data_IF_821139922638
#
_entry.id   IF_821139922638
#
_cell.length_a   1.000
_cell.length_b   1.000
_cell.length_c   1.000
_cell.angle_alpha   90.00
_cell.angle_beta   90.00
_cell.angle_gamma   90.00
#
_symmetry.space_group_name_H-M   'P 1'
#
loop_
_entity.id
_entity.type
_entity.pdbx_description
1 polymer ?
#
# COMPACT_ATOMS: atom_id res chain seq x y z
N UNK A 1 2.22 -10.66 -7.45
CA UNK A 1 1.13 -10.86 -7.10
C UNK A 1 -0.27 -11.48 -7.79
N UNK A 2 -0.94 -12.49 -7.61
CA UNK A 2 -1.94 -12.97 -8.44
C UNK A 2 -2.40 -12.00 -9.73
N UNK A 3 -3.12 -10.75 -9.02
CA UNK A 3 -3.42 -9.87 -10.04
C UNK A 3 -2.33 -9.12 -11.63
N UNK A 4 -1.38 -8.77 -11.49
CA UNK A 4 -0.24 -8.94 -11.58
C UNK A 4 0.19 -10.29 -13.28
N UNK A 5 -0.31 -10.91 -12.81
CA UNK A 5 -0.45 -12.38 -13.70
C UNK A 5 -1.42 -12.30 -14.65
N UNK A 6 -3.23 -11.95 -13.90
CA UNK A 6 -4.10 -11.87 -14.82
C UNK A 6 -4.18 -10.57 -16.09
N UNK A 7 -3.15 -9.49 -15.39
CA UNK A 7 -3.00 -8.19 -15.78
C UNK A 7 -2.08 -8.91 -17.10
N UNK A 8 -0.88 -9.30 -16.80
CA UNK A 8 -0.20 -9.77 -17.85
C UNK A 8 -0.65 -10.49 -19.26
N UNK A 9 -1.61 -11.05 -19.49
CA UNK A 9 -2.14 -11.88 -19.93
C UNK A 9 -3.66 -11.79 -20.52
N UNK A 10 -3.87 -9.81 -19.89
CA UNK A 10 -5.40 -9.31 -20.58
C UNK A 10 -6.31 -9.50 -19.20
N UNK A 11 -6.31 -10.48 -19.02
CA UNK A 11 -7.42 -10.47 -18.30
C UNK A 11 -7.83 -9.48 -16.66
N UNK A 12 -7.88 -7.83 -16.89
CA UNK A 12 -8.09 -6.75 -16.44
C UNK A 12 -9.32 -6.74 -15.64
N UNK A 13 -10.71 -7.01 -15.62
CA UNK A 13 -11.34 -7.54 -14.29
C UNK A 13 -10.60 -8.67 -13.57
N UNK A 14 -9.78 -9.65 -13.60
CA UNK A 14 -9.39 -10.40 -13.01
C UNK A 14 -8.61 -9.58 -12.23
N UNK A 15 -7.71 -8.98 -12.60
CA UNK A 15 -6.28 -8.03 -12.11
C UNK A 15 -6.78 -7.49 -11.57
N UNK A 16 -7.83 -6.66 -11.90
CA UNK A 16 -8.90 -5.51 -10.67
C UNK A 16 -9.17 -5.77 -9.51
N UNK A 17 -9.91 -6.89 -9.49
CA UNK A 17 -10.15 -7.84 -8.44
C UNK A 17 -9.56 -8.38 -7.28
N UNK A 18 -8.39 -8.82 -8.22
CA UNK A 18 -7.24 -9.33 -7.25
C UNK A 18 -6.28 -8.03 -6.72
N UNK A 19 -6.28 -7.27 -7.68
CA UNK A 19 -5.91 -5.68 -6.51
C UNK A 19 -6.27 -5.21 -5.24
N UNK A 20 -7.89 -5.46 -5.78
CA UNK A 20 -8.65 -4.43 -4.35
C UNK A 20 -8.55 -5.54 -3.28
N UNK A 21 -8.37 -6.81 -3.56
CA UNK A 21 -8.30 -7.65 -2.29
C UNK A 21 -7.01 -7.75 -2.02
N UNK A 22 -5.77 -7.40 -2.30
CA UNK A 22 -4.68 -6.78 -1.99
C UNK A 22 -4.36 -5.72 -1.04
N UNK A 23 -5.23 -4.85 -1.75
CA UNK A 23 -5.03 -3.90 -0.64
C UNK A 23 -6.02 -3.74 0.86
N UNK A 24 -7.02 -5.00 0.57
CA UNK A 24 -8.08 -5.17 1.56
C UNK A 24 -6.81 -6.16 2.54
N UNK A 25 -6.30 -6.76 2.24
CA UNK A 25 -5.12 -7.30 3.11
C UNK A 25 -3.85 -7.01 3.82
N UNK A 26 -3.79 -6.23 2.71
CA UNK A 26 -2.32 -4.91 3.09
C UNK A 26 -2.67 -4.16 4.39
N UNK A 27 -4.01 -3.46 4.31
CA UNK A 27 -4.79 -2.76 5.55
C UNK A 27 -5.12 -3.84 6.72
N UNK A 28 -5.67 -4.85 6.63
CA UNK A 28 -5.86 -5.79 7.39
C UNK A 28 -4.34 -6.21 8.44
N UNK A 29 -3.61 -6.24 7.35
CA UNK A 29 -1.79 -6.64 8.05
C UNK A 29 -1.96 -5.44 9.24
N UNK A 30 -1.69 -4.28 8.74
CA UNK A 30 -1.55 -3.11 9.38
C UNK A 30 -2.84 -2.57 10.36
N UNK A 31 -3.59 -3.48 11.04
CA UNK A 31 -4.33 -3.47 12.18
C UNK A 31 -5.34 -2.67 11.91
N UNK A 32 -5.67 -2.49 10.36
CA UNK A 32 -6.75 -1.14 10.18
C UNK A 32 -7.83 -2.00 10.62
N UNK A 33 -8.94 -0.91 11.19
CA UNK A 33 -10.32 -1.21 11.91
C UNK A 33 -11.26 -0.74 11.03
N UNK A 34 -12.33 -1.28 11.02
CA UNK A 34 -13.63 -0.99 9.97
C UNK A 34 -14.33 -2.20 9.31
N UNK A 35 -15.37 -1.85 9.33
CA UNK A 35 -16.70 -3.16 8.69
C UNK A 35 -16.27 -3.20 7.10
N UNK A 36 -15.93 -2.15 6.48
CA UNK A 36 -15.99 -1.99 4.86
C UNK A 36 -14.49 -2.05 4.83
N UNK A 37 -14.02 -1.92 3.39
CA UNK A 37 -12.88 -1.70 2.94
C UNK A 37 -12.74 -0.09 3.00
N UNK A 38 -13.78 0.30 2.94
CA UNK A 38 -13.62 1.74 2.93
C UNK A 38 -13.28 2.38 3.84
N UNK A 39 -13.47 1.89 5.06
CA UNK A 39 -13.10 2.12 6.33
C UNK A 39 -11.62 2.25 6.98
N UNK A 40 -11.54 0.54 6.42
CA UNK A 40 -10.24 0.51 6.67
C UNK A 40 -9.00 0.89 5.81
N UNK A 41 -9.65 1.75 4.95
CA UNK A 41 -8.25 2.65 4.12
C UNK A 41 -8.32 3.67 5.14
N UNK A 42 -9.61 4.84 5.84
CA UNK A 42 -10.04 5.92 6.40
C UNK A 42 -8.87 5.77 7.41
N UNK A 43 -8.88 4.27 8.10
CA UNK A 43 -8.12 4.23 9.19
C UNK A 43 -6.80 4.31 9.01
N UNK A 44 -5.86 4.16 8.00
CA UNK A 44 -4.88 4.46 8.01
C UNK A 44 -4.55 5.74 6.82
N UNK A 45 -5.48 6.11 7.10
CA UNK A 45 -4.86 8.06 6.51
C UNK A 45 -4.00 8.26 6.90
N UNK A 46 -3.65 8.64 7.97
CA UNK A 46 -2.10 9.23 9.24
C UNK A 46 -1.31 8.68 8.58
N UNK A 47 -1.57 7.59 8.03
CA UNK A 47 0.38 6.80 7.93
C UNK A 47 0.25 7.03 6.17
N UNK A 48 -0.85 7.00 5.46
CA UNK A 48 -1.04 7.15 4.18
C UNK A 48 -1.12 8.61 3.35
N UNK A 49 -1.26 9.53 4.22
CA UNK A 49 -1.94 10.38 3.44
C UNK A 49 -2.86 10.52 2.38
N UNK A 50 -3.54 11.90 2.62
CA UNK A 50 -4.85 11.75 1.57
C UNK A 50 -5.01 11.65 0.13
N UNK A 51 -4.00 12.09 -0.62
CA UNK A 51 -3.87 11.81 -2.14
C UNK A 51 -4.52 10.56 -2.31
N UNK A 52 -2.93 9.83 -1.46
CA UNK A 52 -3.20 7.97 -1.62
C UNK A 52 -4.21 7.67 -1.05
N UNK A 53 -4.66 7.80 -0.03
CA UNK A 53 -6.52 7.62 0.39
C UNK A 53 -7.31 7.53 -0.94
N UNK A 54 -7.10 8.76 -0.76
CA UNK A 54 -8.29 9.10 -2.49
C UNK A 54 -8.21 8.29 -3.48
N UNK A 55 -7.16 8.16 -3.94
CA UNK A 55 -6.26 6.89 -5.26
C UNK A 55 -6.96 5.77 -4.64
N UNK A 56 -6.80 5.14 -3.51
CA UNK A 56 -6.95 4.01 -2.97
C UNK A 56 -8.48 3.71 -2.92
N UNK A 57 -9.47 4.51 -2.77
CA UNK A 57 -11.19 4.57 -2.93
C UNK A 57 -11.29 4.53 -4.33
N UNK A 58 -10.50 5.04 -5.05
CA UNK A 58 -11.38 4.86 -6.63
C UNK A 58 -10.28 3.53 -7.05
N UNK A 59 -9.68 2.91 -6.77
CA UNK A 59 -8.78 1.29 -7.03
C UNK A 59 -9.83 0.50 -5.87
N UNK A 60 -10.39 0.51 -5.13
CA UNK A 60 -11.57 -0.52 -4.48
C UNK A 60 -13.02 -0.33 -5.90
N UNK A 61 -13.52 1.00 -5.77
CA UNK A 61 -14.37 0.92 -6.73
C UNK A 61 -14.48 0.56 -8.29
N UNK A 62 -12.83 0.65 -8.84
CA UNK A 62 -12.37 0.11 -10.33
C UNK A 62 -12.29 -2.08 -9.79
N UNK A 63 -12.25 -1.91 -8.36
CA UNK A 63 -12.47 -3.38 -8.07
C UNK A 63 -13.81 -4.16 -8.25
N UNK A 64 -14.40 -3.42 -7.42
CA UNK A 64 -15.78 -3.82 -7.62
C UNK A 64 -17.02 -3.25 -8.49
N UNK A 65 -16.70 -2.45 -9.50
CA UNK A 65 -17.25 -2.51 -10.51
C UNK A 65 -16.98 -3.38 -11.69
N UNK A 66 -15.33 -4.27 -11.59
CA UNK A 66 -15.31 -4.77 -12.17
C UNK A 66 -16.12 -6.21 -12.11
N UNK A 67 -16.17 -6.62 -10.55
CA UNK A 67 -16.79 -7.71 -10.41
C UNK A 67 -18.34 -8.20 -10.33
N UNK A 68 -18.40 -6.96 -9.77
CA UNK A 68 -19.94 -6.77 -9.75
C UNK A 68 -20.98 -6.22 -10.96
N UNK A 69 -20.66 -4.98 -11.38
CA UNK A 69 -21.42 -4.74 -12.90
C UNK A 69 -20.44 -5.04 -14.27
N UNK A 70 -19.57 -5.76 -13.97
CA UNK A 70 -18.99 -6.49 -14.88
C UNK A 70 -17.93 -5.31 -16.14
N UNK A 71 -17.79 -4.63 -15.50
CA UNK A 71 -17.23 -3.07 -16.41
C UNK A 71 -15.68 -3.12 -16.23
N UNK A 72 -15.51 -2.99 -17.61
CA UNK A 72 -13.98 -3.49 -17.88
C UNK A 72 -13.01 -2.08 -18.37
N UNK A 73 -12.26 -1.53 -17.40
CA UNK A 73 -11.23 -0.78 -17.43
C UNK A 73 -10.27 -1.02 -18.39
N UNK A 74 -9.64 0.31 -18.55
CA UNK A 74 -8.41 0.53 -19.84
C UNK A 74 -7.52 0.02 -18.64
N UNK A 75 -6.10 -1.00 -19.45
CA UNK A 75 -4.99 -1.42 -19.54
C UNK A 75 -4.22 -0.67 -18.48
N UNK A 76 -4.40 0.75 -18.92
CA UNK A 76 -3.43 2.03 -17.80
C UNK A 76 -4.36 1.92 -16.85
N UNK A 77 -5.76 2.00 -16.70
CA UNK A 77 -6.15 2.30 -15.24
C UNK A 77 -6.12 1.23 -14.46
N UNK A 78 -5.69 -0.18 -14.97
CA UNK A 78 -5.93 -1.53 -14.13
C UNK A 78 -4.35 -1.43 -13.54
N UNK A 79 -2.94 -0.47 -14.55
CA UNK A 79 -1.62 -0.49 -14.15
C UNK A 79 -1.51 0.55 -13.10
N UNK A 80 -1.77 1.65 -13.04
CA UNK A 80 -1.90 2.72 -12.11
C UNK A 80 -2.53 2.07 -11.08
N UNK A 81 -3.69 0.58 -10.79
CA UNK A 81 -3.82 0.54 -9.79
C UNK A 81 -2.71 -0.61 -8.65
N UNK A 82 -2.03 -1.23 -9.70
CA UNK A 82 -0.85 -1.38 -9.39
C UNK A 82 0.12 -0.88 -8.82
N UNK A 83 0.62 0.25 -9.21
CA UNK A 83 1.48 1.46 -8.68
C UNK A 83 1.11 1.48 -7.40
N UNK A 84 -0.21 2.16 -7.17
CA UNK A 84 -0.82 2.48 -6.10
C UNK A 84 -0.51 1.50 -4.49
N UNK A 85 -0.45 0.33 -5.29
CA UNK A 85 -0.49 -1.11 -4.37
C UNK A 85 1.25 -0.84 -3.98
N UNK A 86 2.14 -0.43 -4.67
CA UNK A 86 3.67 -0.76 -4.66
C UNK A 86 3.91 0.92 -4.10
N UNK A 87 3.19 1.63 -3.68
CA UNK A 87 3.57 3.26 -2.68
C UNK A 87 2.89 2.75 -1.41
N UNK A 88 1.86 2.22 -1.78
CA UNK A 88 1.32 1.99 -0.38
C UNK A 88 2.28 0.77 0.51
N UNK A 89 2.55 -0.14 -0.53
CA UNK A 89 4.08 -1.11 0.28
C UNK A 89 4.88 -0.37 0.76
N UNK A 90 5.37 0.73 -0.51
CA UNK A 90 6.68 1.31 0.17
C UNK A 90 6.72 2.21 1.65
N UNK A 91 5.19 2.77 1.74
CA UNK A 91 5.21 4.05 2.65
C UNK A 91 4.75 3.02 3.87
N UNK A 92 4.24 1.75 4.07
CA UNK A 92 3.53 1.26 5.10
C UNK A 92 4.82 0.40 5.58
N UNK A 93 5.76 -0.18 4.89
CA UNK A 93 6.91 -1.60 5.08
C UNK A 93 8.50 -1.06 4.73
N UNK A 94 8.36 -0.43 3.89
CA UNK A 94 9.54 -0.20 3.18
C UNK A 94 10.38 1.59 4.05
N UNK A 95 9.75 2.41 3.92
CA UNK A 95 10.15 3.60 4.66
C UNK A 95 10.73 3.24 6.23
N UNK A 96 9.24 2.96 7.03
CA UNK A 96 9.18 2.54 8.20
C UNK A 96 10.87 1.34 8.38
N UNK A 97 10.89 0.55 7.93
CA UNK A 97 12.06 -0.11 7.79
C UNK A 97 13.06 0.39 7.55
N UNK A 98 13.68 1.61 6.60
CA UNK A 98 14.00 2.09 6.33
C UNK A 98 14.74 3.07 7.40
N UNK A 99 13.67 4.03 7.92
CA UNK A 99 13.89 5.13 9.05
C UNK A 99 14.23 4.70 10.45
N UNK A 100 14.15 3.13 10.64
CA UNK A 100 14.72 1.97 12.27
C UNK A 100 16.17 2.35 11.80
N UNK A 101 16.55 1.74 10.72
CA UNK A 101 18.02 1.29 10.66
C UNK A 101 18.97 2.59 10.73
N UNK A 102 18.22 3.72 10.00
CA UNK A 102 18.94 4.96 10.26
C UNK A 102 18.67 5.68 11.93
N UNK A 103 17.91 5.15 12.19
CA UNK A 103 17.67 5.72 13.46
C UNK A 103 18.87 4.89 14.46
N UNK A 104 18.84 3.85 14.51
CA UNK A 104 19.94 2.75 14.83
C UNK A 104 21.34 3.01 14.89
N UNK A 105 21.87 3.50 13.88
CA UNK A 105 22.82 3.85 12.73
C UNK A 105 23.03 5.38 13.72
N UNK A 106 22.53 6.28 13.78
CA UNK A 106 22.64 7.40 14.48
C UNK A 106 22.86 7.29 16.06
N UNK A 107 22.14 6.15 16.54
CA UNK A 107 22.36 6.00 17.70
C UNK A 107 23.91 5.17 18.32
N UNK A 108 24.24 4.25 17.38
CA UNK A 108 25.56 3.91 17.61
C UNK A 108 26.43 4.74 17.50
N UNK A 109 26.35 6.07 16.32
CA UNK A 109 27.42 7.02 16.21
C UNK A 109 27.73 7.96 17.56
N UNK A 110 26.24 8.15 17.96
CA UNK A 110 26.51 8.82 19.31
C UNK A 110 27.15 8.29 20.22
N UNK A 111 26.66 6.95 20.77
CA UNK A 111 27.14 6.37 21.63
C UNK A 111 28.71 6.27 21.59
N UNK A 112 29.55 6.31 20.33
CA UNK A 112 30.84 6.17 20.03
C UNK A 112 31.51 7.33 20.26
N UNK A 113 30.99 8.33 20.04
CA UNK A 113 31.33 9.88 19.96
C UNK A 113 31.32 10.21 21.78
N UNK A 114 30.12 10.01 22.24
CA UNK A 114 31.00 9.74 24.09
C UNK A 114 31.34 9.11 24.76
N UNK A 115 31.93 7.95 24.10
CA UNK A 115 32.52 7.17 24.50
C UNK A 115 34.31 7.75 24.36
N UNK A 116 34.28 8.21 23.61
CA UNK A 116 35.73 8.81 22.86
C UNK A 116 35.80 10.37 24.16
N UNK A 117 34.83 10.91 24.27
CA UNK A 117 34.53 12.63 25.03
C UNK A 117 34.82 12.25 26.52
N UNK A 118 35.14 10.71 26.97
CA UNK A 118 35.04 10.32 28.50
C UNK A 118 36.65 10.67 29.17
N UNK A 119 37.22 11.17 29.80
CA UNK A 119 38.38 11.08 30.16
C UNK A 119 38.88 9.66 30.72
#
# INVERSE_FOLDING_TARGET
MEGSRCENVGAYRGAAAMYRATIEELVKERGATGKSLYDKIENLKPSLGDDLVTDLHEARMLGNDSVHDGLLYSAEEVGDVAELIIEMTEILYVQPARKAKMRQERQKRRAAAKVVTTP
#
